data_IF_357436048636
#
_entry.id   IF_357436048636
#
_cell.length_a   1.000
_cell.length_b   1.000
_cell.length_c   1.000
_cell.angle_alpha   90.00
_cell.angle_beta   90.00
_cell.angle_gamma   90.00
#
_symmetry.space_group_name_H-M   'P 1'
#
loop_
_entity.id
_entity.type
_entity.pdbx_description
1 polymer ?
#
# COMPACT_ATOMS: atom_id res chain seq x y z
N UNK A 1 -0.55 11.11 18.91
CA UNK A 1 -0.24 9.67 18.47
C UNK A 1 -1.71 8.92 18.57
N UNK A 2 -2.07 8.75 17.24
CA UNK A 2 -3.21 7.81 16.87
C UNK A 2 -2.75 6.46 16.20
N UNK A 3 -2.90 5.37 17.04
CA UNK A 3 -2.27 4.32 16.30
C UNK A 3 -3.92 4.04 15.61
N UNK A 4 -3.36 3.20 14.20
CA UNK A 4 -4.61 3.02 13.03
C UNK A 4 -4.55 1.66 13.69
N UNK A 5 -5.44 1.00 14.49
CA UNK A 5 -5.67 -0.64 14.45
C UNK A 5 -6.04 -1.58 13.19
N UNK A 6 -5.33 -2.26 12.70
CA UNK A 6 -6.12 -3.29 11.59
C UNK A 6 -6.30 -4.24 12.52
N UNK A 7 -7.63 -4.76 11.76
CA UNK A 7 -8.85 -5.86 12.47
C UNK A 7 -7.80 -7.15 12.68
N UNK A 8 -8.10 -7.88 13.45
CA UNK A 8 -7.36 -9.46 14.12
C UNK A 8 -7.88 -10.32 13.20
N UNK A 9 -6.76 -11.02 12.82
CA UNK A 9 -6.96 -12.31 12.27
C UNK A 9 -6.47 -13.28 14.03
N UNK A 10 -6.94 -14.46 14.55
CA UNK A 10 -6.19 -14.90 15.06
C UNK A 10 -5.16 -15.89 15.07
N UNK A 11 -4.01 -15.84 16.04
CA UNK A 11 -2.87 -15.91 16.16
C UNK A 11 -1.76 -15.41 15.66
N UNK A 12 -1.50 -14.09 14.65
CA UNK A 12 -0.61 -13.25 14.36
C UNK A 12 -0.66 -12.15 15.11
N UNK A 13 0.93 -11.60 15.28
CA UNK A 13 1.43 -10.69 15.61
C UNK A 13 0.80 -9.26 14.96
N UNK A 14 0.43 -7.89 15.54
CA UNK A 14 -0.63 -7.09 15.21
C UNK A 14 0.78 -6.41 14.80
N UNK A 15 0.66 -6.04 12.74
CA UNK A 15 1.50 -5.07 12.47
C UNK A 15 0.95 -3.71 12.64
N UNK A 16 1.35 -3.00 13.03
CA UNK A 16 0.87 -1.31 12.53
C UNK A 16 2.24 -0.21 12.27
N UNK A 17 1.65 0.32 11.35
CA UNK A 17 2.75 1.52 11.13
C UNK A 17 2.35 2.75 12.04
N UNK A 18 3.18 3.54 12.72
CA UNK A 18 3.08 4.59 13.92
C UNK A 18 3.68 5.61 12.62
N UNK A 19 3.00 6.29 12.96
CA UNK A 19 3.15 7.85 11.83
C UNK A 19 2.41 8.86 12.50
N UNK A 20 2.79 9.69 12.19
CA UNK A 20 2.28 11.34 12.80
C UNK A 20 0.86 11.62 11.79
N UNK A 21 -0.06 12.23 12.37
CA UNK A 21 -1.04 12.86 11.02
C UNK A 21 -0.16 13.65 9.70
N UNK A 22 0.85 14.56 10.30
CA UNK A 22 1.81 14.77 9.04
C UNK A 22 2.79 14.09 8.42
N UNK A 23 2.98 13.30 8.91
CA UNK A 23 3.74 11.85 8.11
C UNK A 23 3.00 11.03 7.71
N UNK A 24 1.82 10.94 8.13
CA UNK A 24 0.71 10.03 7.29
C UNK A 24 0.40 11.19 6.15
N UNK A 25 0.05 12.06 6.31
CA UNK A 25 -0.38 13.02 5.11
C UNK A 25 0.73 12.97 3.93
N UNK A 26 1.72 13.54 4.42
CA UNK A 26 3.02 13.32 3.63
C UNK A 26 3.39 12.49 2.68
N UNK A 27 3.17 10.76 2.78
CA UNK A 27 3.23 9.42 2.86
C UNK A 27 1.79 9.55 1.28
N UNK A 28 0.61 10.08 1.79
CA UNK A 28 -0.46 10.13 0.88
C UNK A 28 -0.27 10.63 -0.26
N UNK A 29 0.22 11.87 -0.01
CA UNK A 29 0.87 13.00 -0.91
C UNK A 29 1.95 12.23 -2.08
N UNK A 30 2.13 11.74 -1.16
CA UNK A 30 4.17 10.63 -2.24
C UNK A 30 3.11 9.98 -3.02
N UNK A 31 2.79 8.89 -2.66
CA UNK A 31 1.95 7.91 -3.20
C UNK A 31 1.43 8.14 -4.55
N UNK A 32 0.69 9.09 -3.80
CA UNK A 32 -0.38 9.55 -5.33
C UNK A 32 0.33 10.30 -6.19
N UNK A 33 1.32 10.98 -5.81
CA UNK A 33 2.54 11.55 -6.84
C UNK A 33 3.04 10.47 -7.83
N UNK A 34 3.75 9.87 -7.03
CA UNK A 34 4.51 8.30 -7.59
C UNK A 34 4.41 7.70 -6.83
N UNK A 35 3.48 6.29 -6.92
CA UNK A 35 3.74 5.23 -6.51
C UNK A 35 4.67 4.19 -7.41
N UNK A 36 5.29 4.72 -7.91
CA UNK A 36 6.64 3.27 -8.07
C UNK A 36 7.66 3.56 -6.72
N UNK A 37 7.58 4.88 -5.97
CA UNK A 37 8.68 5.29 -5.17
C UNK A 37 8.33 4.34 -4.35
N UNK A 38 7.20 4.45 -3.69
CA UNK A 38 6.86 3.33 -2.71
C UNK A 38 7.45 1.84 -2.77
N UNK A 39 7.14 1.11 -3.76
CA UNK A 39 7.32 -0.26 -3.85
C UNK A 39 9.11 -0.20 -4.34
N UNK A 40 10.02 0.74 -5.11
CA UNK A 40 11.25 1.28 -4.73
C UNK A 40 12.02 0.79 -3.25
N UNK A 41 10.87 1.72 -2.49
CA UNK A 41 11.13 1.45 -1.12
C UNK A 41 11.29 0.06 -0.56
N UNK A 42 10.40 -0.39 -0.59
CA UNK A 42 9.42 -1.79 -0.15
C UNK A 42 10.80 -2.68 -0.66
N UNK A 43 10.93 -2.81 -1.87
CA UNK A 43 12.39 -3.63 -2.32
C UNK A 43 13.52 -3.68 -1.97
N UNK A 44 13.47 -2.79 -0.98
CA UNK A 44 15.02 -2.18 0.02
C UNK A 44 14.48 -2.86 1.30
N UNK A 45 13.94 -3.54 1.65
CA UNK A 45 13.56 -3.94 2.99
C UNK A 45 14.28 -5.43 2.96
N UNK A 46 15.40 -5.24 4.30
CA UNK A 46 16.26 -6.45 3.84
C UNK A 46 16.74 -7.15 5.16
N UNK A 47 15.92 -7.43 5.58
CA UNK A 47 15.74 -8.27 7.54
C UNK A 47 17.40 -8.47 7.85
N UNK A 48 17.99 -8.89 7.28
CA UNK A 48 19.25 -9.71 7.23
C UNK A 48 20.25 -8.37 7.34
N UNK A 49 20.19 -7.23 7.02
CA UNK A 49 20.91 -5.89 6.40
C UNK A 49 20.23 -4.88 7.72
N UNK A 50 19.16 -5.18 8.64
CA UNK A 50 18.78 -4.72 9.74
C UNK A 50 19.52 -4.48 10.91
N UNK A 51 19.51 -3.34 11.47
CA UNK A 51 20.40 -3.35 12.78
C UNK A 51 19.60 -3.18 14.05
N UNK A 52 20.27 -3.00 15.04
CA UNK A 52 19.82 -3.04 16.50
C UNK A 52 20.76 -2.17 17.12
N UNK A 53 19.95 -1.77 18.69
CA UNK A 53 20.83 -1.06 19.48
C UNK A 53 21.69 -1.76 20.60
N UNK A 54 21.82 -3.45 20.16
CA UNK A 54 22.77 -4.19 21.30
C UNK A 54 23.44 -5.12 20.20
N UNK A 55 24.66 -5.40 19.52
CA UNK A 55 25.31 -5.61 18.72
C UNK A 55 25.49 -7.11 19.19
N UNK A 56 25.02 -7.66 20.81
CA UNK A 56 24.28 -8.81 21.30
C UNK A 56 23.04 -9.86 21.02
N UNK A 57 22.38 -8.22 20.84
CA UNK A 57 20.62 -8.62 20.56
C UNK A 57 20.83 -8.98 19.39
N UNK A 58 21.36 -8.41 18.18
CA UNK A 58 21.31 -8.86 16.76
C UNK A 58 21.59 -9.87 16.46
N UNK A 59 22.76 -10.31 17.13
CA UNK A 59 23.41 -12.00 16.38
C UNK A 59 22.53 -13.29 17.20
N UNK A 60 21.78 -12.61 18.68
CA UNK A 60 20.65 -13.52 19.11
C UNK A 60 19.19 -13.49 17.66
N UNK A 61 19.32 -12.31 17.34
CA UNK A 61 17.87 -12.58 17.01
C UNK A 61 18.10 -13.53 15.20
N UNK A 62 19.37 -12.88 14.70
CA UNK A 62 19.64 -13.28 13.75
C UNK A 62 19.58 -14.98 13.73
N UNK A 63 20.26 -15.05 14.71
CA UNK A 63 20.21 -16.88 14.64
C UNK A 63 19.12 -17.51 15.12
N UNK A 64 18.12 -16.82 15.65
CA UNK A 64 16.31 -17.29 15.75
C UNK A 64 15.94 -17.25 14.84
N UNK A 65 16.19 -16.27 13.99
CA UNK A 65 15.92 -15.80 12.39
C UNK A 65 16.12 -17.02 11.02
N UNK A 66 17.46 -17.57 11.43
CA UNK A 66 18.47 -18.57 10.58
C UNK A 66 18.18 -20.09 11.02
N UNK A 67 17.50 -20.47 12.03
CA UNK A 67 17.32 -21.39 13.07
C UNK A 67 15.74 -21.82 12.61
N UNK A 68 14.86 -20.63 11.90
CA UNK A 68 13.54 -20.51 12.23
C UNK A 68 12.91 -20.39 10.80
N UNK A 69 12.60 -19.35 10.52
CA UNK A 69 11.72 -18.59 8.89
C UNK A 69 12.96 -18.61 8.26
N UNK A 70 14.33 -17.99 8.32
CA UNK A 70 15.03 -17.63 7.58
C UNK A 70 14.86 -16.15 6.79
N UNK A 71 15.87 -15.58 6.64
CA UNK A 71 15.91 -13.73 5.97
C UNK A 71 14.86 -13.50 4.82
N UNK A 72 14.99 -14.31 3.96
CA UNK A 72 14.51 -14.58 2.60
C UNK A 72 13.06 -14.48 2.74
N UNK A 73 12.48 -15.64 3.52
CA UNK A 73 11.25 -15.99 3.89
C UNK A 73 11.09 -14.61 5.07
N UNK A 74 11.58 -14.21 5.91
CA UNK A 74 11.19 -13.46 6.56
C UNK A 74 10.87 -11.62 6.36
N UNK A 75 11.59 -11.17 5.01
CA UNK A 75 11.82 -10.21 4.14
C UNK A 75 10.64 -10.35 3.06
N UNK A 76 10.26 -11.73 3.18
CA UNK A 76 9.05 -11.27 1.66
C UNK A 76 7.23 -11.30 2.94
N UNK A 77 7.84 -11.94 3.76
CA UNK A 77 6.44 -11.58 4.79
C UNK A 77 6.24 -9.85 4.85
N UNK A 78 7.55 -9.62 5.49
CA UNK A 78 7.16 -8.45 5.58
C UNK A 78 6.88 -7.53 4.50
N UNK A 79 7.44 -7.65 3.34
CA UNK A 79 6.77 -7.02 2.67
C UNK A 79 5.72 -7.07 2.09
N UNK A 80 5.10 -8.18 2.22
CA UNK A 80 3.52 -8.57 2.05
C UNK A 80 2.51 -7.63 3.06
N UNK A 81 3.11 -7.84 3.81
CA UNK A 81 2.41 -6.79 5.22
C UNK A 81 2.50 -5.52 4.82
N UNK A 82 3.29 -4.83 4.40
CA UNK A 82 3.39 -3.88 4.25
C UNK A 82 2.82 -3.53 2.76
N UNK A 83 2.69 -4.18 1.76
CA UNK A 83 1.43 -3.88 0.60
C UNK A 83 0.26 -4.26 1.41
N UNK A 84 -0.08 -4.94 1.96
CA UNK A 84 -1.51 -5.03 2.31
C UNK A 84 -2.08 -3.84 2.98
N UNK A 85 -1.19 -3.36 4.05
CA UNK A 85 -1.37 -2.24 5.03
C UNK A 85 -1.61 -0.60 3.77
N UNK A 86 -0.51 -0.99 2.94
CA UNK A 86 -0.42 0.51 1.84
C UNK A 86 -2.02 0.54 1.51
N UNK A 87 -2.06 -0.63 0.51
CA UNK A 87 -3.55 -1.18 0.02
C UNK A 87 -4.84 -0.54 0.78
N UNK A 88 -4.69 -0.90 2.29
CA UNK A 88 -5.63 -0.20 2.73
C UNK A 88 -5.72 1.29 3.28
N UNK A 89 -4.87 1.54 3.07
CA UNK A 89 -4.51 2.87 3.64
C UNK A 89 -5.38 3.85 2.23
N UNK A 90 -5.09 3.39 1.31
CA UNK A 90 -5.23 4.10 -0.38
C UNK A 90 -7.10 3.56 -0.45
N UNK A 91 -7.45 2.51 -0.08
CA UNK A 91 -8.75 2.28 -0.17
C UNK A 91 -9.46 3.35 1.31
N UNK A 92 -8.89 3.47 1.95
CA UNK A 92 -9.82 4.25 3.03
C UNK A 92 -9.69 5.51 2.63
N UNK A 93 -8.67 6.13 2.21
CA UNK A 93 -8.82 7.38 1.17
C UNK A 93 -9.89 7.72 0.25
N UNK A 94 -10.34 6.13 -0.84
CA UNK A 94 -10.84 6.55 -2.33
C UNK A 94 -12.44 6.80 -0.80
N UNK A 95 -12.68 5.98 -0.21
CA UNK A 95 -14.12 6.14 0.65
C UNK A 95 -14.07 7.31 1.21
N UNK A 96 -13.11 7.65 2.18
CA UNK A 96 -13.08 8.77 2.63
C UNK A 96 -13.88 9.96 1.75
N UNK A 97 -12.87 10.22 0.50
CA UNK A 97 -13.02 11.46 -0.47
C UNK A 97 -15.24 10.89 -0.92
N UNK A 98 -15.01 9.72 -1.38
CA UNK A 98 -16.26 9.73 -2.00
C UNK A 98 -17.70 9.67 -0.91
N UNK A 99 -17.28 9.63 0.49
CA UNK A 99 -18.10 9.76 1.59
C UNK A 99 -18.27 11.53 1.57
N UNK A 100 -17.59 12.14 1.52
CA UNK A 100 -17.17 13.84 1.39
C UNK A 100 -18.10 14.28 -0.20
N UNK A 101 -18.50 13.49 -0.78
CA UNK A 101 -18.70 14.05 -1.99
C UNK A 101 -18.32 13.91 -3.37
N UNK A 102 -16.44 14.44 -2.90
CA UNK A 102 -15.29 14.28 -3.54
C UNK A 102 -15.32 13.13 -4.78
N UNK A 103 -16.38 12.98 -6.18
CA UNK A 103 -16.17 12.04 -6.94
C UNK A 103 -14.69 11.94 -7.21
N UNK A 104 -14.68 13.05 -8.07
CA UNK A 104 -13.60 13.17 -8.81
C UNK A 104 -11.59 12.33 -7.59
N UNK A 105 -11.84 12.80 -6.34
CA UNK A 105 -10.78 12.73 -5.65
C UNK A 105 -10.88 11.13 -4.91
N UNK A 106 -12.14 10.56 -5.53
CA UNK A 106 -12.22 9.27 -4.96
C UNK A 106 -11.94 7.94 -6.28
N UNK A 107 -11.90 8.73 -7.29
CA UNK A 107 -11.93 7.89 -8.42
C UNK A 107 -9.89 8.26 -8.70
N UNK A 108 -9.50 9.34 -8.38
CA UNK A 108 -8.17 9.63 -8.84
C UNK A 108 -7.28 8.58 -7.54
N UNK A 109 -8.71 8.22 -6.38
CA UNK A 109 -7.66 7.09 -4.90
C UNK A 109 -7.39 5.93 -5.73
N UNK A 110 -9.03 5.34 -6.74
CA UNK A 110 -9.22 3.93 -7.33
C UNK A 110 -7.91 3.80 -8.52
N UNK A 111 -7.74 4.62 -8.94
CA UNK A 111 -6.59 4.94 -10.32
C UNK A 111 -5.00 4.45 -9.79
N UNK A 112 -5.01 5.45 -8.62
CA UNK A 112 -3.95 5.20 -7.96
C UNK A 112 -3.66 3.36 -7.24
N UNK A 113 -4.90 3.09 -7.08
CA UNK A 113 -4.94 1.84 -6.36
C UNK A 113 -5.07 0.81 -7.37
N UNK A 114 -5.56 0.36 -8.73
CA UNK A 114 -5.33 0.07 -9.55
C UNK A 114 -3.92 -0.23 -10.10
N UNK A 115 -3.46 1.17 -10.09
CA UNK A 115 -1.72 0.86 -10.68
C UNK A 115 -1.54 0.51 -9.27
N UNK A 116 -1.59 0.32 -8.40
CA UNK A 116 -0.72 -0.61 -7.42
C UNK A 116 -0.96 -1.80 -7.54
N UNK A 117 -1.64 -2.25 -7.81
CA UNK A 117 -2.33 -3.52 -7.87
C UNK A 117 -1.63 -4.67 -9.01
N UNK A 118 -1.66 -3.56 -10.30
CA UNK A 118 -1.25 -3.87 -11.46
C UNK A 118 0.03 -4.49 -11.32
N UNK A 119 1.02 -3.69 -10.61
CA UNK A 119 2.29 -3.45 -10.72
C UNK A 119 2.86 -4.57 -9.54
N UNK A 120 1.66 -5.21 -8.78
CA UNK A 120 2.02 -6.56 -8.01
C UNK A 120 1.53 -7.52 -8.94
N UNK A 121 1.25 -7.98 -9.79
CA UNK A 121 0.97 -8.72 -11.00
C UNK A 121 -0.51 -8.77 -10.69
N UNK A 122 -1.44 -8.37 -10.14
CA UNK A 122 -2.73 -8.85 -9.43
C UNK A 122 -3.86 -8.44 -11.11
N UNK A 123 -2.90 -8.66 -11.98
CA UNK A 123 -3.82 -7.51 -13.44
C UNK A 123 -5.50 -7.69 -13.25
N UNK A 124 -5.85 -8.92 -13.47
CA UNK A 124 -7.36 -9.36 -13.09
C UNK A 124 -8.24 -8.78 -12.00
N UNK A 125 -7.75 -8.10 -11.27
CA UNK A 125 -8.32 -7.17 -10.27
C UNK A 125 -8.29 -5.96 -10.26
N UNK A 126 -7.10 -5.37 -11.13
CA UNK A 126 -6.57 -4.32 -11.54
C UNK A 126 -7.53 -3.84 -12.75
N UNK A 127 -8.28 -4.63 -13.40
CA UNK A 127 -9.12 -4.64 -14.63
C UNK A 127 -10.33 -4.29 -14.33
N UNK A 128 -10.99 -4.82 -13.07
CA UNK A 128 -12.16 -4.69 -12.61
C UNK A 128 -12.22 -3.36 -11.83
N UNK A 129 -11.32 -3.03 -11.29
CA UNK A 129 -10.84 -1.46 -10.82
C UNK A 129 -10.69 -0.20 -12.05
N UNK A 130 -10.46 -0.75 -13.43
CA UNK A 130 -10.05 0.12 -13.91
C UNK A 130 -11.50 0.26 -15.17
N UNK A 131 -12.59 -1.07 -14.87
CA UNK A 131 -13.20 -1.11 -16.07
C UNK A 131 -14.34 -0.16 -14.69
N UNK A 132 -14.48 0.29 -13.54
CA UNK A 132 -15.32 0.95 -12.62
C UNK A 132 -15.15 2.01 -13.03
N UNK A 133 -13.70 2.80 -12.96
CA UNK A 133 -13.31 4.18 -13.62
C UNK A 133 -13.76 4.43 -14.64
N UNK A 134 -13.84 3.37 -15.65
CA UNK A 134 -13.92 4.01 -17.33
C UNK A 134 -15.88 4.35 -17.21
N UNK A 135 -16.49 2.94 -16.51
CA UNK A 135 -17.83 3.37 -16.49
C UNK A 135 -18.09 4.47 -15.70
N UNK A 136 -17.83 5.12 -15.14
CA UNK A 136 -17.44 6.80 -14.38
C UNK A 136 -17.66 7.19 -15.09
N UNK A 137 -16.56 7.69 -15.59
CA UNK A 137 -15.76 8.73 -16.44
C UNK A 137 -16.61 8.52 -17.34
N UNK A 138 -17.09 7.88 -18.60
CA UNK A 138 -18.57 7.96 -19.28
C UNK A 138 -19.58 8.55 -19.09
N UNK A 139 -20.31 8.70 -17.78
CA UNK A 139 -21.05 8.91 -17.40
C UNK A 139 -21.02 10.46 -17.12
N UNK A 140 -19.80 11.05 -16.70
CA UNK A 140 -19.56 12.28 -16.59
C UNK A 140 -19.08 13.30 -16.92
N UNK A 141 -18.32 12.59 -17.97
CA UNK A 141 -17.62 13.43 -19.10
C UNK A 141 -18.31 13.40 -20.55
N UNK A 142 -17.91 14.37 -21.45
CA UNK A 142 -18.10 14.13 -22.72
C UNK A 142 -18.01 13.19 -23.51
N UNK A 143 -18.12 12.46 -24.69
CA UNK A 143 -18.45 11.72 -24.99
C UNK A 143 -16.82 11.69 -25.86
N UNK A 144 -16.31 12.72 -26.44
CA UNK A 144 -15.25 12.94 -27.17
C UNK A 144 -14.24 13.51 -26.19
N UNK A 145 -14.05 13.81 -24.58
CA UNK A 145 -13.26 13.95 -23.45
C UNK A 145 -11.97 12.80 -23.91
N UNK A 146 -10.66 13.46 -23.85
CA UNK A 146 -9.18 12.58 -24.16
C UNK A 146 -9.70 11.40 -22.89
N UNK A 147 -9.51 11.55 -21.94
CA UNK A 147 -9.88 10.88 -20.51
C UNK A 147 -10.38 9.60 -21.13
N UNK A 148 -11.33 8.93 -21.73
CA UNK A 148 -12.29 8.51 -22.30
C UNK A 148 -11.63 7.43 -22.91
N UNK A 149 -10.36 7.85 -23.68
CA UNK A 149 -9.70 6.86 -24.51
C UNK A 149 -8.74 6.46 -23.93
N UNK A 150 -7.91 6.88 -22.61
CA UNK A 150 -6.77 6.47 -22.06
C UNK A 150 -6.76 5.53 -21.40
N UNK A 151 -6.45 4.63 -21.69
CA UNK A 151 -6.71 3.14 -20.79
C UNK A 151 -5.95 2.37 -21.23
#
# INVERSE_FOLDING_TARGET
>A
MHAIASKKEEGGGRFAVAMTAQENQRFLTGIRADPSQYYSMLGRVNAEASDCSRASDRESIHEGIRCSVGFVKLSRMVFGVMEGWMEEQLRGQAVASASAGDEKGAIAWNETIAAAIYKQGRHAEAVVIFEAIFKFRRRVLPEDHPDIGEI
#
